data_IF_684569728745
#
_entry.id   IF_684569728745
#
_cell.length_a   1.000
_cell.length_b   1.000
_cell.length_c   1.000
_cell.angle_alpha   90.00
_cell.angle_beta   90.00
_cell.angle_gamma   90.00
#
_symmetry.space_group_name_H-M   'P 1'
#
loop_
_entity.id
_entity.type
_entity.pdbx_description
1 polymer ?
#
# COMPACT_ATOMS: atom_id res chain seq x y z
N UNK A 1 -5.82 -1.38 16.38
CA UNK A 1 -6.00 -2.62 16.58
C UNK A 1 -6.04 -3.45 17.86
N UNK A 2 -7.55 -3.75 18.10
CA UNK A 2 -7.97 -4.73 19.23
C UNK A 2 -7.96 -6.08 19.44
N UNK A 3 -7.38 -6.65 18.55
CA UNK A 3 -7.05 -8.32 18.23
C UNK A 3 -6.28 -9.00 19.10
N UNK A 4 -6.88 -9.59 20.05
CA UNK A 4 -6.45 -9.90 21.51
C UNK A 4 -5.17 -11.00 20.87
N UNK A 5 -5.91 -11.72 20.19
CA UNK A 5 -5.34 -13.00 19.30
C UNK A 5 -3.55 -12.09 18.69
N UNK A 6 -3.52 -11.52 17.93
CA UNK A 6 -2.47 -10.44 17.11
C UNK A 6 -1.70 -9.80 18.10
N UNK A 7 -1.87 -9.57 19.13
CA UNK A 7 -1.31 -8.66 20.51
C UNK A 7 -0.44 -9.84 21.05
N UNK A 8 -1.19 -10.71 21.50
CA UNK A 8 -0.30 -12.12 22.05
C UNK A 8 0.38 -12.53 21.22
N UNK A 9 0.51 -12.31 19.75
CA UNK A 9 1.62 -13.24 18.77
C UNK A 9 2.43 -12.45 18.55
N UNK A 10 2.54 -10.81 19.21
CA UNK A 10 3.62 -9.66 18.59
C UNK A 10 3.99 -10.09 20.25
N UNK A 11 3.81 -10.19 21.42
CA UNK A 11 4.12 -10.75 22.61
C UNK A 11 5.03 -11.64 22.63
N UNK A 12 4.51 -12.69 22.11
CA UNK A 12 5.31 -14.24 22.32
C UNK A 12 6.35 -13.83 20.87
N UNK A 13 6.38 -13.32 19.82
CA UNK A 13 7.51 -13.49 18.87
C UNK A 13 8.97 -12.39 19.63
N UNK A 14 8.31 -10.80 20.33
CA UNK A 14 9.68 -10.74 21.32
C UNK A 14 10.01 -11.58 22.40
N UNK A 15 9.29 -11.90 23.10
CA UNK A 15 9.73 -13.22 23.88
C UNK A 15 10.66 -13.99 23.42
N UNK A 16 10.19 -14.70 22.58
CA UNK A 16 11.23 -15.90 21.82
C UNK A 16 12.34 -15.50 21.61
N UNK A 17 12.52 -13.96 20.91
CA UNK A 17 13.66 -12.99 20.42
C UNK A 17 14.65 -12.70 21.64
N UNK A 18 13.72 -12.37 22.39
CA UNK A 18 14.70 -12.22 23.94
C UNK A 18 15.59 -13.37 24.75
N UNK A 19 14.57 -14.28 24.80
CA UNK A 19 15.48 -15.62 25.15
C UNK A 19 16.50 -15.90 24.39
N UNK A 20 16.31 -15.75 22.62
CA UNK A 20 17.63 -16.56 21.92
C UNK A 20 17.46 -15.29 20.75
N UNK A 21 18.10 -14.70 20.61
CA UNK A 21 18.23 -13.90 19.19
C UNK A 21 18.32 -14.49 18.30
N UNK A 22 19.67 -14.95 17.99
CA UNK A 22 19.94 -16.06 17.05
C UNK A 22 19.13 -17.07 16.54
N UNK A 23 18.98 -18.13 17.52
CA UNK A 23 17.69 -18.55 17.04
C UNK A 23 16.57 -18.57 16.50
N UNK A 24 15.77 -17.37 16.96
CA UNK A 24 14.83 -16.69 16.58
C UNK A 24 14.91 -15.99 14.83
N UNK A 25 16.15 -15.80 15.21
CA UNK A 25 16.51 -14.92 13.86
C UNK A 25 16.91 -16.40 12.65
N UNK A 26 17.59 -17.47 13.32
CA UNK A 26 17.07 -18.47 12.18
C UNK A 26 16.05 -18.94 11.81
N UNK A 27 15.07 -18.76 12.80
CA UNK A 27 13.85 -19.78 12.52
C UNK A 27 12.89 -18.86 11.34
N UNK A 28 13.38 -17.53 11.87
CA UNK A 28 12.43 -16.30 10.94
C UNK A 28 13.07 -16.16 9.35
N UNK A 29 13.89 -17.04 9.52
CA UNK A 29 14.96 -16.34 8.40
C UNK A 29 14.52 -16.49 7.00
N UNK A 30 13.73 -18.00 6.68
CA UNK A 30 13.80 -18.25 5.53
C UNK A 30 12.69 -17.14 4.84
N UNK A 31 11.70 -16.77 5.64
CA UNK A 31 10.23 -15.99 5.38
C UNK A 31 10.78 -14.59 5.16
N UNK A 32 12.13 -14.01 5.96
CA UNK A 32 12.72 -12.90 5.61
C UNK A 32 13.46 -12.74 4.11
N UNK A 33 14.22 -13.85 3.85
CA UNK A 33 14.69 -13.94 2.84
C UNK A 33 14.23 -13.88 1.42
N UNK A 34 12.86 -14.79 1.51
CA UNK A 34 11.43 -14.86 0.84
C UNK A 34 11.08 -13.41 0.13
N UNK A 35 11.04 -12.61 1.27
CA UNK A 35 10.90 -11.30 1.34
C UNK A 35 11.39 -10.41 0.45
N UNK A 36 13.35 -10.43 1.45
CA UNK A 36 13.88 -9.93 0.24
C UNK A 36 14.19 -10.18 -0.68
N UNK A 37 13.90 -11.04 -1.60
CA UNK A 37 14.11 -11.51 -3.26
C UNK A 37 13.02 -10.81 -3.74
N UNK A 38 11.81 -11.03 -3.12
CA UNK A 38 10.48 -10.36 -3.75
C UNK A 38 10.80 -8.87 -3.87
N UNK A 39 11.57 -8.12 -2.94
CA UNK A 39 11.75 -6.79 -3.11
C UNK A 39 12.96 -6.63 -4.07
N UNK A 40 14.06 -7.35 -4.39
CA UNK A 40 14.78 -7.34 -5.55
C UNK A 40 14.53 -7.35 -6.98
N UNK A 41 13.72 -8.21 -7.12
CA UNK A 41 12.50 -8.58 -7.93
C UNK A 41 12.22 -7.86 -8.79
N UNK A 42 11.19 -7.16 -7.71
CA UNK A 42 10.16 -6.01 -7.56
C UNK A 42 11.17 -4.34 -8.10
N UNK A 43 12.17 -4.32 -7.43
CA UNK A 43 13.04 -2.96 -7.81
C UNK A 43 13.43 -3.41 -9.55
N UNK A 44 14.18 -4.53 -9.94
CA UNK A 44 14.59 -4.96 -11.37
C UNK A 44 13.14 -4.60 -12.18
N UNK A 45 12.34 -4.48 -11.86
CA UNK A 45 10.72 -5.06 -12.61
C UNK A 45 10.48 -3.59 -12.98
N UNK A 46 10.27 -2.55 -11.88
CA UNK A 46 9.94 -1.64 -11.71
C UNK A 46 9.77 -0.19 -12.81
N UNK A 47 10.99 -0.45 -13.89
CA UNK A 47 11.43 0.09 -14.72
C UNK A 47 10.33 -0.10 -16.04
N UNK A 48 10.02 -1.76 -15.84
CA UNK A 48 9.59 -2.08 -17.22
C UNK A 48 7.88 -1.89 -16.95
N UNK A 49 7.06 -0.86 -16.17
CA UNK A 49 6.05 -0.94 -15.02
C UNK A 49 5.47 0.04 -16.42
N UNK A 50 4.36 -0.12 -16.99
CA UNK A 50 3.58 0.77 -17.80
C UNK A 50 1.86 0.75 -17.09
N UNK A 51 1.76 1.85 -17.84
CA UNK A 51 0.47 2.86 -17.22
C UNK A 51 0.11 3.12 -18.56
N UNK A 52 -1.68 2.92 -18.64
CA UNK A 52 -2.46 2.93 -19.21
C UNK A 52 -3.15 4.34 -19.26
N UNK A 53 -3.16 5.33 -20.20
CA UNK A 53 -4.63 6.34 -19.70
C UNK A 53 -5.71 6.20 -19.10
N UNK A 54 -5.82 5.07 -19.21
CA UNK A 54 -7.45 4.82 -18.24
C UNK A 54 -6.67 5.14 -16.90
N UNK A 55 -5.70 4.45 -16.32
CA UNK A 55 -5.33 4.61 -15.03
C UNK A 55 -4.79 5.90 -14.66
N UNK A 56 -4.41 6.91 -15.80
CA UNK A 56 -4.12 7.92 -15.56
C UNK A 56 -5.63 8.72 -15.46
N UNK A 57 -6.36 8.27 -15.92
CA UNK A 57 -7.82 8.95 -15.47
C UNK A 57 -8.29 8.36 -14.06
N UNK A 58 -7.96 7.21 -14.25
CA UNK A 58 -8.71 6.82 -12.63
C UNK A 58 -7.66 7.37 -11.40
N UNK A 59 -6.64 7.33 -11.36
CA UNK A 59 -5.43 8.02 -10.39
C UNK A 59 -6.35 10.06 -10.42
N UNK A 60 -6.33 10.14 -11.28
CA UNK A 60 -7.12 11.83 -11.08
C UNK A 60 -8.06 12.13 -11.08
N UNK A 61 -9.06 11.10 -11.31
CA UNK A 61 -10.61 10.88 -10.47
C UNK A 61 -11.02 10.55 -9.58
N UNK A 62 -10.05 9.98 -8.69
CA UNK A 62 -10.05 9.72 -7.29
C UNK A 62 -8.99 10.46 -7.05
N UNK A 63 -8.20 11.44 -6.74
CA UNK A 63 -8.04 12.32 -6.16
C UNK A 63 -8.47 13.44 -6.32
N UNK A 64 -9.22 13.83 -7.50
CA UNK A 64 -10.04 14.86 -7.69
C UNK A 64 -11.19 14.72 -6.56
N UNK A 65 -12.07 13.52 -6.55
CA UNK A 65 -13.03 13.63 -5.90
C UNK A 65 -12.91 13.42 -4.61
N UNK A 66 -11.44 13.06 -3.97
CA UNK A 66 -11.43 13.11 -2.60
C UNK A 66 -10.45 14.62 -2.32
N UNK A 67 -10.89 15.61 -3.38
CA UNK A 67 -10.77 17.18 -2.41
C UNK A 67 -9.47 16.98 -2.71
N UNK A 68 -8.66 16.42 -2.65
CA UNK A 68 -7.17 16.58 -2.41
C UNK A 68 -6.25 17.62 -3.42
N UNK A 69 -5.79 18.82 -2.96
CA UNK A 69 -4.94 19.84 -3.86
C UNK A 69 -3.72 19.48 -4.26
N UNK A 70 -3.75 20.11 -6.13
CA UNK A 70 -2.67 19.66 -6.95
C UNK A 70 -2.22 18.02 -7.22
N UNK A 71 -1.18 18.64 -8.08
CA UNK A 71 -0.75 17.58 -8.74
C UNK A 71 0.33 16.13 -8.14
N UNK A 72 0.22 16.64 -6.37
CA UNK A 72 1.24 15.75 -5.36
C UNK A 72 0.84 14.10 -5.43
N UNK A 73 -0.53 14.73 -4.90
CA UNK A 73 -1.59 13.26 -4.61
C UNK A 73 -1.57 12.42 -5.84
N UNK A 74 -1.46 13.25 -7.25
CA UNK A 74 -1.70 11.97 -8.62
C UNK A 74 -0.03 11.85 -8.72
N UNK A 75 0.87 12.04 -8.94
CA UNK A 75 1.81 11.58 -9.00
C UNK A 75 2.47 10.70 -7.52
N UNK A 76 2.43 10.72 -6.91
CA UNK A 76 2.69 9.83 -5.29
C UNK A 76 1.52 8.36 -5.72
N UNK A 77 0.36 8.87 -6.04
CA UNK A 77 -0.60 7.47 -6.52
C UNK A 77 0.22 7.23 -7.39
N UNK A 78 0.56 7.18 -8.53
CA UNK A 78 1.07 6.96 -9.11
C UNK A 78 2.11 6.04 -9.65
N UNK A 79 3.20 7.07 -8.62
CA UNK A 79 4.60 5.86 -8.19
C UNK A 79 4.03 4.66 -7.08
N UNK A 80 3.03 4.60 -6.52
CA UNK A 80 3.04 4.07 -5.29
C UNK A 80 2.62 2.67 -5.95
N UNK A 81 1.17 2.78 -6.89
CA UNK A 81 0.48 2.03 -7.50
C UNK A 81 1.56 1.08 -8.68
N UNK A 82 2.16 1.87 -9.27
CA UNK A 82 3.34 1.36 -10.00
C UNK A 82 4.52 0.41 -8.91
N UNK A 83 5.04 0.87 -7.78
CA UNK A 83 5.57 -0.11 -6.98
C UNK A 83 4.89 -0.92 -6.60
N UNK A 84 3.37 -1.34 -6.46
CA UNK A 84 2.54 -2.07 -5.86
C UNK A 84 2.64 -2.99 -7.02
N UNK A 85 2.00 -2.92 -8.43
CA UNK A 85 2.44 -3.61 -9.53
C UNK A 85 4.17 -4.38 -9.78
N UNK A 86 4.88 -3.85 -9.74
CA UNK A 86 6.06 -4.47 -9.75
C UNK A 86 6.20 -5.28 -8.53
N UNK A 87 5.83 -5.43 -7.00
CA UNK A 87 6.02 -6.05 -6.14
C UNK A 87 4.86 -7.19 -5.80
N UNK A 88 3.88 -7.02 -6.52
CA UNK A 88 2.88 -8.02 -7.45
C UNK A 88 3.33 -9.14 -8.73
N UNK A 89 4.85 -8.65 -8.81
CA UNK A 89 5.34 -9.02 -10.21
C UNK A 89 5.03 -9.01 -11.33
N UNK A 90 4.43 -7.88 -11.63
CA UNK A 90 3.39 -7.46 -12.80
C UNK A 90 3.81 -6.35 -13.16
N UNK A 91 3.68 -6.16 -14.96
CA UNK A 91 4.29 -4.81 -15.95
C UNK A 91 3.55 -4.42 -15.62
N UNK A 92 1.99 -4.08 -15.73
CA UNK A 92 1.15 -3.46 -15.58
C UNK A 92 -0.16 -2.92 -14.71
N UNK A 93 -0.05 -1.75 -14.38
CA UNK A 93 -0.73 -1.05 -13.70
C UNK A 93 -2.11 -1.66 -13.22
N UNK A 94 -2.96 -2.25 -12.76
CA UNK A 94 -4.65 -2.39 -12.42
C UNK A 94 -5.15 -1.29 -11.98
N UNK A 95 -6.16 -1.03 -11.80
CA UNK A 95 -7.24 -0.35 -10.76
C UNK A 95 -6.99 -1.05 -8.97
N UNK A 96 -6.76 -2.06 -9.03
CA UNK A 96 -6.09 -2.86 -7.93
C UNK A 96 -4.82 -2.31 -7.34
N UNK A 97 -3.80 -2.00 -8.02
CA UNK A 97 -3.18 -0.82 -7.30
C UNK A 97 -3.16 0.37 -6.88
N UNK A 98 -4.17 1.14 -7.18
CA UNK A 98 -4.92 2.11 -7.25
C UNK A 98 -5.62 1.86 -5.57
N UNK A 99 -6.25 0.78 -5.45
CA UNK A 99 -7.51 0.39 -4.38
C UNK A 99 -6.01 0.51 -3.29
N UNK A 100 -4.75 -0.74 -3.57
CA UNK A 100 -4.10 -0.74 -2.76
C UNK A 100 -3.07 0.26 -1.79
N UNK A 101 -3.23 1.42 -2.21
CA UNK A 101 -2.18 2.50 -1.78
C UNK A 101 -2.83 3.83 -1.67
N UNK A 102 -4.18 3.77 -2.41
CA UNK A 102 -4.86 4.71 -2.10
C UNK A 102 -5.15 5.52 -0.72
N UNK A 103 -5.06 4.51 0.80
CA UNK A 103 -5.64 4.71 1.95
C UNK A 103 -4.43 5.57 2.54
N UNK A 104 -3.29 4.72 1.74
CA UNK A 104 -1.85 5.78 2.52
C UNK A 104 -1.41 6.74 1.56
N UNK A 105 -1.65 7.19 0.59
CA UNK A 105 -1.78 8.38 -0.38
C UNK A 105 -2.73 9.40 -0.15
N UNK A 106 -4.05 9.21 0.30
CA UNK A 106 -4.83 10.18 0.56
C UNK A 106 -4.87 10.75 2.02
N UNK A 107 -5.24 9.55 2.85
CA UNK A 107 -5.88 9.77 4.44
C UNK A 107 -5.31 10.84 4.85
N UNK A 108 -3.91 11.39 4.99
CA UNK A 108 -2.98 12.49 5.16
C UNK A 108 -3.06 13.77 4.60
N UNK A 109 -3.88 14.15 3.51
CA UNK A 109 -3.62 14.71 2.49
C UNK A 109 -5.89 15.38 1.92
N UNK A 110 -5.89 14.80 2.47
CA UNK A 110 -7.92 14.96 3.01
C UNK A 110 -8.06 16.21 4.00
N UNK A 111 -8.45 17.28 3.50
CA UNK A 111 -8.79 18.30 4.06
C UNK A 111 -10.06 18.10 5.21
N UNK A 112 -9.26 18.16 6.87
CA UNK A 112 -9.97 18.05 7.67
C UNK A 112 -10.54 19.12 8.02
N UNK A 113 -11.96 18.84 8.33
CA UNK A 113 -12.92 19.54 9.20
C UNK A 113 -12.83 19.20 10.83
N UNK A 114 -13.10 20.50 11.19
CA UNK A 114 -12.60 20.55 13.02
C UNK A 114 -13.64 19.40 12.98
N UNK A 115 -13.68 18.49 14.51
CA UNK A 115 -14.37 16.74 14.86
C UNK A 115 -14.85 16.37 13.75
N UNK A 116 -14.11 16.05 12.92
CA UNK A 116 -14.57 15.08 11.73
C UNK A 116 -13.89 13.57 12.57
N UNK A 117 -13.72 12.56 12.60
CA UNK A 117 -12.86 11.28 12.50
C UNK A 117 -13.34 10.86 11.26
N UNK A 118 -12.17 11.44 10.35
CA UNK A 118 -12.05 10.53 8.76
C UNK A 118 -11.31 9.28 8.88
N UNK A 119 -11.97 8.32 9.09
CA UNK A 119 -11.64 6.91 8.13
C UNK A 119 -11.52 7.53 6.50
N UNK A 120 -10.16 6.80 5.95
CA UNK A 120 -10.06 6.97 4.28
C UNK A 120 -11.63 5.87 4.03
N UNK A 121 -12.73 6.26 3.28
CA UNK A 121 -13.89 5.37 2.92
C UNK A 121 -13.32 4.84 2.01
N UNK A 122 -13.28 3.54 2.15
CA UNK A 122 -13.14 2.14 0.95
C UNK A 122 -14.28 2.38 0.15
N UNK A 123 -15.35 2.23 0.56
CA UNK A 123 -16.51 1.76 -0.51
C UNK A 123 -16.47 3.10 -1.30
N UNK A 124 -16.65 4.38 -1.07
CA UNK A 124 -16.28 5.66 -1.68
C UNK A 124 -15.59 5.62 -2.92
N UNK A 125 -14.13 5.08 -2.39
CA UNK A 125 -13.11 4.46 -3.49
C UNK A 125 -13.81 3.37 -4.30
N UNK A 126 -14.26 2.56 -4.14
CA UNK A 126 -14.75 1.40 -4.88
C UNK A 126 -15.66 2.02 -5.89
N UNK A 127 -16.93 3.35 -5.51
CA UNK A 127 -17.58 3.85 -6.12
C UNK A 127 -17.06 4.59 -7.26
N UNK A 128 -15.80 5.49 -6.95
CA UNK A 128 -14.69 6.44 -7.94
C UNK A 128 -14.55 5.40 -9.12
N UNK A 129 -13.61 4.31 -8.61
CA UNK A 129 -13.32 3.00 -9.77
C UNK A 129 -14.20 2.89 -10.80
N UNK A 130 -15.29 2.15 -9.99
CA UNK A 130 -16.22 1.40 -10.79
C UNK A 130 -17.09 2.60 -12.02
N UNK A 131 -16.56 3.77 -11.82
CA UNK A 131 -17.63 4.73 -12.50
C UNK A 131 -16.56 5.08 -13.88
N UNK A 132 -15.89 4.70 -13.77
CA UNK A 132 -14.64 5.04 -15.18
C UNK A 132 -14.43 3.31 -15.72
#
# INVERSE_FOLDING_TARGET
>A
DRDTAKRMEVVRRRMAFDADPEAYTASVKAETDALRESLVRARALLPSVTVDDSILEAVVSVTTHFGVDGHRADITMMKAARANAALEGRTQVTKDDIRAVAATVLSHRMRRRPFEEEAFDTEELEGCLKAI
#
